data_IF_079907568299
#
_entry.id   IF_079907568299
#
_cell.length_a   1.000
_cell.length_b   1.000
_cell.length_c   1.000
_cell.angle_alpha   90.00
_cell.angle_beta   90.00
_cell.angle_gamma   90.00
#
_symmetry.space_group_name_H-M   'P 1'
#
loop_
_entity.id
_entity.type
_entity.pdbx_description
1 polymer ?
#
# COMPACT_ATOMS: atom_id res chain seq x y z
N UNK A 1 0.73 -11.67 7.24
CA UNK A 1 0.98 -10.80 6.14
C UNK A 1 -0.62 -9.49 5.47
N UNK A 2 -1.30 -10.31 5.96
CA UNK A 2 -2.88 -9.24 5.88
C UNK A 2 -3.19 -8.30 6.59
N UNK A 3 -2.77 -8.67 8.35
CA UNK A 3 -2.42 -7.50 8.92
C UNK A 3 -1.86 -6.59 9.08
N UNK A 4 -0.50 -6.77 8.71
CA UNK A 4 0.04 -6.01 7.94
C UNK A 4 -0.14 -5.07 7.12
N UNK A 5 -0.80 -5.63 5.90
CA UNK A 5 -0.73 -5.06 4.94
C UNK A 5 -2.15 -3.97 5.25
N UNK A 6 -3.46 -4.31 6.14
CA UNK A 6 -4.19 -3.45 6.98
C UNK A 6 -3.52 -2.22 7.50
N UNK A 7 -3.11 -2.87 8.21
CA UNK A 7 -1.75 -1.24 8.85
C UNK A 7 -0.89 -0.64 7.89
N UNK A 8 -0.47 -0.88 7.02
CA UNK A 8 -0.06 -0.14 5.63
C UNK A 8 -0.93 0.89 4.97
N UNK A 9 -2.27 0.07 4.45
CA UNK A 9 -3.22 0.60 4.17
C UNK A 9 -3.74 1.97 5.56
N UNK A 10 -3.40 1.68 6.59
CA UNK A 10 -4.53 2.52 7.26
C UNK A 10 -3.31 3.30 7.70
N UNK A 11 -2.05 3.48 7.92
CA UNK A 11 -1.17 4.72 7.37
C UNK A 11 -0.90 5.31 5.78
N UNK A 12 -1.37 4.57 5.15
CA UNK A 12 -1.35 5.40 3.82
C UNK A 12 -2.87 6.33 3.97
N UNK A 13 -4.30 5.70 4.48
CA UNK A 13 -5.04 7.09 4.89
C UNK A 13 -4.97 8.07 5.49
N UNK A 14 -4.25 7.77 7.00
CA UNK A 14 -3.80 8.86 7.71
C UNK A 14 -2.72 9.78 6.95
N UNK A 15 -1.70 9.62 5.99
CA UNK A 15 -1.13 10.46 5.55
C UNK A 15 -1.93 11.33 4.43
N UNK A 16 -2.90 10.34 3.79
CA UNK A 16 -3.54 11.13 2.58
C UNK A 16 -4.47 12.31 3.34
N UNK A 17 -5.38 12.10 4.64
CA UNK A 17 -6.03 12.67 5.49
C UNK A 17 -5.52 13.92 5.83
N UNK A 18 -3.90 13.81 6.53
CA UNK A 18 -3.36 15.16 6.89
C UNK A 18 -3.19 15.75 5.66
N UNK A 19 -2.34 14.89 4.81
CA UNK A 19 -2.09 16.18 3.31
C UNK A 19 -3.74 16.61 2.84
N UNK A 20 -4.65 16.40 2.86
CA UNK A 20 -5.98 16.81 2.34
C UNK A 20 -6.01 18.10 3.22
N UNK A 21 -5.99 17.81 4.59
CA UNK A 21 -6.48 18.46 5.65
C UNK A 21 -5.26 20.20 6.12
N UNK A 22 -4.24 20.22 5.36
CA UNK A 22 -3.20 21.27 5.40
C UNK A 22 -3.09 21.69 4.20
N UNK A 23 -3.72 21.57 2.91
CA UNK A 23 -3.59 21.60 1.57
C UNK A 23 -3.89 23.64 1.51
N UNK A 24 -5.32 23.91 1.84
CA UNK A 24 -5.31 25.36 2.12
C UNK A 24 -3.86 26.28 3.04
N UNK A 25 -4.13 25.75 3.95
CA UNK A 25 -2.87 26.16 5.15
C UNK A 25 -1.35 26.21 4.38
N UNK A 26 -1.14 25.53 3.21
CA UNK A 26 0.16 25.44 3.01
C UNK A 26 -0.13 26.25 1.57
N UNK A 27 -1.40 26.30 0.62
CA UNK A 27 -1.50 27.10 -0.95
C UNK A 27 -1.95 28.72 -0.38
N UNK A 28 -2.09 28.53 0.73
CA UNK A 28 -2.80 30.24 1.10
C UNK A 28 -1.95 31.35 1.81
N UNK A 29 -0.46 30.82 1.70
CA UNK A 29 0.34 31.54 2.54
C UNK A 29 0.28 33.15 1.85
N UNK A 30 0.05 33.79 2.59
CA UNK A 30 0.11 35.66 2.24
C UNK A 30 1.16 36.01 2.23
N UNK A 31 1.54 37.05 1.13
CA UNK A 31 2.82 37.50 1.06
C UNK A 31 3.03 38.45 2.76
N UNK A 32 4.45 38.23 2.99
CA UNK A 32 4.94 38.96 4.01
C UNK A 32 4.82 40.80 4.06
N UNK A 33 5.51 41.12 2.98
CA UNK A 33 4.88 42.65 2.95
C UNK A 33 4.09 43.28 1.69
N UNK A 34 3.64 44.40 1.02
CA UNK A 34 2.80 44.85 0.27
C UNK A 34 3.89 44.75 -0.77
N UNK A 35 5.35 44.79 -0.80
CA UNK A 35 6.33 44.58 -1.78
C UNK A 35 5.90 43.49 -3.20
N UNK A 36 6.49 43.90 -4.45
CA UNK A 36 6.57 42.52 -5.20
C UNK A 36 7.39 41.31 -5.12
N UNK A 37 8.11 41.44 -4.16
CA UNK A 37 9.03 40.53 -3.76
C UNK A 37 8.51 39.76 -3.18
N UNK A 38 8.24 39.94 -2.07
CA UNK A 38 6.69 39.48 -1.04
C UNK A 38 5.68 38.88 -1.75
N UNK A 39 5.22 39.49 -2.74
CA UNK A 39 4.33 38.88 -3.61
C UNK A 39 4.67 37.37 -4.55
N UNK A 40 5.84 38.06 -4.99
CA UNK A 40 6.40 37.04 -5.75
C UNK A 40 6.60 35.54 -4.82
N UNK A 41 7.70 35.20 -3.57
CA UNK A 41 7.77 34.31 -2.89
C UNK A 41 6.52 33.65 -2.25
N UNK A 42 5.56 34.58 -2.16
CA UNK A 42 3.83 33.93 -1.57
C UNK A 42 3.42 32.99 -2.80
N UNK A 43 3.36 33.34 -4.51
CA UNK A 43 3.69 32.59 -5.40
C UNK A 43 4.19 31.74 -5.14
N UNK A 44 5.22 31.51 -5.25
CA UNK A 44 6.42 30.12 -4.96
C UNK A 44 5.59 29.47 -4.06
N UNK A 45 5.43 29.90 -3.11
CA UNK A 45 4.99 28.87 -1.91
C UNK A 45 3.69 28.06 -2.49
N UNK A 46 2.62 29.36 -3.05
CA UNK A 46 1.51 28.27 -3.73
C UNK A 46 2.00 27.03 -4.54
N UNK A 47 2.74 27.33 -5.66
CA UNK A 47 2.81 26.61 -6.42
C UNK A 47 3.68 25.40 -5.90
N UNK A 48 4.56 25.81 -5.59
CA UNK A 48 4.94 24.23 -4.40
C UNK A 48 4.16 23.24 -4.08
N UNK A 49 2.99 24.10 -2.75
CA UNK A 49 2.43 23.36 -2.72
C UNK A 49 1.27 22.87 -3.50
N UNK A 50 1.04 23.31 -4.59
CA UNK A 50 -0.01 22.99 -5.38
C UNK A 50 0.86 21.53 -6.19
N UNK A 51 1.79 21.55 -6.58
CA UNK A 51 2.94 20.42 -7.30
C UNK A 51 2.91 19.66 -5.52
N UNK A 52 3.07 19.59 -4.59
CA UNK A 52 3.70 18.66 -3.19
C UNK A 52 2.24 18.12 -3.55
N UNK A 53 0.88 18.52 -3.25
CA UNK A 53 -0.57 18.08 -3.40
C UNK A 53 -0.86 16.86 -4.68
N UNK A 54 -0.25 17.23 -5.84
CA UNK A 54 -0.41 16.46 -7.39
C UNK A 54 0.21 15.15 -7.16
N UNK A 55 1.47 15.26 -6.19
CA UNK A 55 2.35 14.55 -5.98
C UNK A 55 2.13 13.60 -5.13
N UNK A 56 1.52 14.07 -3.66
CA UNK A 56 0.72 13.31 -3.12
C UNK A 56 -0.09 12.42 -3.63
N UNK A 57 -0.85 12.74 -4.50
CA UNK A 57 -2.20 12.20 -5.28
C UNK A 57 -1.28 10.76 -5.90
N UNK A 58 -0.91 11.21 -6.86
CA UNK A 58 0.27 10.12 -7.49
C UNK A 58 0.83 9.16 -6.41
N UNK A 59 1.28 9.57 -5.48
CA UNK A 59 2.21 8.30 -4.23
C UNK A 59 1.05 7.36 -3.77
N UNK A 60 -0.73 8.41 -3.28
CA UNK A 60 -1.64 7.58 -2.98
C UNK A 60 -1.99 6.41 -3.57
N UNK A 61 -1.57 6.51 -5.26
CA UNK A 61 -2.41 5.65 -5.92
C UNK A 61 -1.10 4.70 -5.94
N UNK A 62 0.21 4.91 -6.03
CA UNK A 62 0.82 3.58 -5.67
C UNK A 62 1.30 2.90 -4.87
N UNK A 63 1.03 3.68 -3.52
CA UNK A 63 0.47 2.66 -2.36
C UNK A 63 -0.22 2.09 -2.23
N UNK A 64 -1.60 2.48 -3.10
CA UNK A 64 -2.68 1.57 -2.70
C UNK A 64 -2.38 -0.14 -3.82
N UNK A 65 -1.84 0.10 -4.68
CA UNK A 65 -1.28 -0.95 -5.49
C UNK A 65 -0.32 -1.82 -4.97
N UNK A 66 0.65 -1.18 -4.06
CA UNK A 66 2.09 -1.99 -3.25
C UNK A 66 0.90 -2.85 -2.18
N UNK A 67 -0.30 -2.11 -1.41
CA UNK A 67 -1.45 -2.67 -0.61
C UNK A 67 -1.93 -3.83 -1.20
N UNK A 68 -2.56 -3.60 -2.28
CA UNK A 68 -3.33 -4.74 -3.18
C UNK A 68 -2.42 -5.94 -3.55
N UNK A 69 -1.18 -5.43 -3.99
CA UNK A 69 -0.41 -6.57 -4.69
C UNK A 69 0.49 -7.60 -3.30
N UNK A 70 -0.01 -6.93 -1.64
CA UNK A 70 0.49 -7.68 -1.17
C UNK A 70 -0.41 -8.19 -0.17
N UNK A 71 -1.84 -8.20 -0.60
CA UNK A 71 -2.72 -9.03 0.14
C UNK A 71 -2.83 -9.70 -0.97
N UNK A 72 -2.86 -9.57 -2.13
CA UNK A 72 -2.85 -10.73 -3.20
C UNK A 72 -1.74 -12.31 -3.13
N UNK A 73 -0.37 -11.31 -2.76
CA UNK A 73 0.70 -12.19 -2.69
C UNK A 73 0.19 -12.93 -1.63
N UNK A 74 0.01 -12.63 -0.34
CA UNK A 74 -0.51 -13.37 0.65
C UNK A 74 -1.04 -14.59 0.61
N UNK A 75 -2.62 -13.95 -0.18
CA UNK A 75 -3.47 -14.77 -0.87
C UNK A 75 -3.36 -16.38 -1.97
N UNK A 76 -2.02 -15.60 -2.52
CA UNK A 76 -1.17 -16.87 -3.46
C UNK A 76 -0.82 -17.53 -2.65
N UNK A 77 0.45 -17.32 -1.40
CA UNK A 77 0.89 -18.08 -0.51
C UNK A 77 0.14 -18.92 0.03
N UNK A 78 -0.72 -18.46 0.55
CA UNK A 78 -1.96 -19.21 1.16
C UNK A 78 -2.35 -20.38 0.79
N UNK A 79 -3.14 -20.25 -0.11
CA UNK A 79 -3.58 -21.06 -1.43
C UNK A 79 -2.67 -22.46 -1.62
N UNK A 80 -1.13 -21.79 -2.17
CA UNK A 80 -0.21 -22.97 -2.47
C UNK A 80 -0.25 -23.82 -1.11
N UNK A 81 -0.04 -23.19 0.30
CA UNK A 81 0.53 -24.29 1.07
C UNK A 81 -0.42 -25.21 1.25
N UNK A 82 -2.04 -24.87 1.53
CA UNK A 82 -3.19 -25.18 1.28
C UNK A 82 -3.08 -26.72 0.59
N UNK A 83 -2.84 -26.40 -0.51
CA UNK A 83 -2.83 -27.35 -1.49
C UNK A 83 -1.70 -28.24 -1.83
N UNK A 84 -0.12 -27.87 -1.33
CA UNK A 84 0.49 -29.14 -0.78
C UNK A 84 0.60 -29.68 0.81
N UNK A 85 0.04 -28.68 1.79
CA UNK A 85 -0.68 -30.15 3.05
C UNK A 85 -1.48 -30.91 2.06
N UNK A 86 -2.53 -30.64 1.60
CA UNK A 86 -3.51 -31.13 0.60
C UNK A 86 -2.94 -32.84 0.20
N UNK A 87 -1.99 -32.56 -0.31
CA UNK A 87 -0.91 -33.33 -1.31
C UNK A 87 -0.02 -34.20 -0.05
N UNK A 88 0.44 -33.51 0.48
CA UNK A 88 1.34 -34.27 1.60
C UNK A 88 0.36 -35.49 2.29
N UNK A 89 -0.91 -34.95 2.99
CA UNK A 89 -2.30 -36.27 3.55
C UNK A 89 -1.96 -36.76 2.77
N UNK A 90 -2.60 -36.66 1.30
CA UNK A 90 -3.14 -37.71 0.32
C UNK A 90 -2.05 -38.75 0.13
N UNK A 91 -0.81 -38.72 -0.05
CA UNK A 91 0.81 -39.17 -0.19
C UNK A 91 0.61 -40.20 0.93
N UNK A 92 0.44 -40.08 2.38
CA UNK A 92 0.75 -40.48 4.07
C UNK A 92 -0.51 -41.22 3.72
N UNK A 93 -1.84 -40.84 3.35
CA UNK A 93 -2.79 -42.27 3.28
C UNK A 93 -2.41 -43.10 2.40
N UNK A 94 -1.57 -42.85 1.19
CA UNK A 94 -1.70 -44.08 0.11
C UNK A 94 -0.70 -44.62 0.15
N UNK A 95 0.61 -44.50 0.40
CA UNK A 95 1.93 -44.96 0.84
C UNK A 95 1.65 -46.26 1.68
N UNK A 96 0.56 -46.71 2.80
CA UNK A 96 0.53 -48.21 3.08
C UNK A 96 0.02 -48.79 2.13
N UNK A 97 -1.24 -48.25 1.54
CA UNK A 97 -2.22 -49.09 0.34
C UNK A 97 -1.34 -49.14 -0.48
N UNK A 98 -0.22 -48.71 -1.27
CA UNK A 98 0.69 -49.19 -2.25
C UNK A 98 1.79 -49.85 -1.49
N UNK A 99 1.75 -49.78 -0.68
CA UNK A 99 3.09 -50.83 0.69
C UNK A 99 2.10 -52.91 0.49
N UNK A 100 0.49 -52.74 0.72
CA UNK A 100 0.06 -53.47 0.93
C UNK A 100 -0.54 -54.27 -0.88
N UNK A 101 -0.31 -53.16 -2.01
CA UNK A 101 -0.64 -53.87 -3.56
C UNK A 101 0.57 -54.07 -4.11
N UNK A 102 2.01 -53.77 -3.87
CA UNK A 102 3.11 -54.06 -3.80
C UNK A 102 3.44 -54.77 -3.31
N UNK A 103 3.11 -56.33 -2.54
CA UNK A 103 4.20 -57.17 -1.79
C UNK A 103 3.46 -58.30 -2.56
N UNK A 104 4.24 -58.50 -3.78
CA UNK A 104 4.66 -59.84 -4.40
C UNK A 104 5.83 -60.02 -5.17
#
# INVERSE_FOLDING_TARGET
MLAKAADLAGIGSNIADVNSNIAADTTEVPPAAADQVSALVANMFQAHAQEYQSIGGQMSAVHDQIVQTLISGAGAYATAEAVNAARVGADAVNAPIQSLLGGH
#
